data_IF_542357668862
#
_entry.id   IF_542357668862
#
_cell.length_a   1.000
_cell.length_b   1.000
_cell.length_c   1.000
_cell.angle_alpha   90.00
_cell.angle_beta   90.00
_cell.angle_gamma   90.00
#
_symmetry.space_group_name_H-M   'P 1'
#
loop_
_entity.id
_entity.type
_entity.pdbx_description
1 polymer ?
#
# COMPACT_ATOMS: atom_id res chain seq x y z
N UNK A 1 24.97 -34.70 -13.58
CA UNK A 1 24.20 -33.75 -13.61
C UNK A 1 25.18 -32.30 -13.21
N UNK A 2 25.52 -31.86 -14.82
CA UNK A 2 26.88 -30.79 -15.01
C UNK A 2 27.06 -29.27 -13.86
N UNK A 3 27.58 -28.97 -13.26
CA UNK A 3 27.58 -27.78 -11.99
C UNK A 3 26.72 -26.59 -12.76
N UNK A 4 26.78 -26.62 -14.27
CA UNK A 4 26.63 -25.04 -14.66
C UNK A 4 24.84 -25.59 -15.06
N UNK A 5 24.56 -26.30 -14.64
CA UNK A 5 22.98 -26.61 -14.82
C UNK A 5 22.50 -26.25 -13.63
N UNK A 6 22.87 -26.48 -12.32
CA UNK A 6 22.77 -26.34 -10.63
C UNK A 6 22.48 -24.94 -10.46
N UNK A 7 23.85 -24.04 -11.01
CA UNK A 7 24.52 -22.60 -10.50
C UNK A 7 22.91 -21.88 -11.45
N UNK A 8 22.47 -22.46 -12.84
CA UNK A 8 21.68 -21.66 -13.52
C UNK A 8 20.55 -21.79 -13.02
N UNK A 9 19.95 -22.70 -12.38
CA UNK A 9 18.39 -23.23 -11.41
C UNK A 9 18.52 -22.30 -10.43
N UNK A 10 20.17 -22.32 -9.55
CA UNK A 10 20.06 -21.60 -7.98
C UNK A 10 19.45 -20.44 -8.83
N UNK A 11 20.60 -19.11 -9.75
CA UNK A 11 20.02 -18.07 -9.78
C UNK A 11 18.94 -17.94 -10.45
N UNK A 12 18.07 -18.78 -11.13
CA UNK A 12 16.53 -18.49 -11.40
C UNK A 12 15.74 -18.27 -10.33
N UNK A 13 16.03 -19.12 -9.15
CA UNK A 13 15.57 -19.30 -8.23
C UNK A 13 15.57 -17.76 -7.17
N UNK A 14 17.00 -17.62 -7.48
CA UNK A 14 16.77 -16.22 -6.26
C UNK A 14 16.47 -14.74 -7.14
N UNK A 15 16.38 -14.91 -8.46
CA UNK A 15 15.59 -13.86 -9.56
C UNK A 15 13.92 -13.72 -9.18
N UNK A 16 13.53 -15.22 -8.87
CA UNK A 16 12.51 -15.06 -8.48
C UNK A 16 11.62 -14.55 -7.24
N UNK A 17 12.61 -14.76 -6.24
CA UNK A 17 12.31 -14.40 -4.76
C UNK A 17 12.55 -13.01 -4.85
N UNK A 18 14.00 -12.65 -5.25
CA UNK A 18 13.87 -10.97 -5.39
C UNK A 18 12.67 -10.14 -6.18
N UNK A 19 12.10 -10.55 -7.01
CA UNK A 19 11.31 -9.89 -7.52
C UNK A 19 9.61 -10.13 -6.49
N UNK A 20 9.21 -11.21 -6.11
CA UNK A 20 8.57 -11.47 -5.54
C UNK A 20 8.38 -10.28 -4.06
N UNK A 21 9.64 -10.54 -3.38
CA UNK A 21 10.58 -9.66 -2.13
C UNK A 21 10.23 -7.75 -2.69
N UNK A 22 10.77 -7.60 -4.04
CA UNK A 22 10.44 -6.27 -4.09
C UNK A 22 8.91 -6.06 -4.62
N UNK A 23 7.81 -7.14 -4.92
CA UNK A 23 6.29 -7.01 -5.33
C UNK A 23 5.82 -6.90 -3.98
N UNK A 24 6.20 -7.82 -2.85
CA UNK A 24 5.49 -7.79 -1.55
C UNK A 24 5.85 -5.84 -0.17
N UNK A 25 6.96 -5.81 -0.82
CA UNK A 25 7.67 -4.56 -0.33
C UNK A 25 6.60 -3.46 -1.16
N UNK A 26 6.53 -3.40 -2.28
CA UNK A 26 6.12 -2.58 -3.10
C UNK A 26 6.74 -1.02 -2.68
N UNK A 27 8.27 -0.87 -3.17
CA UNK A 27 8.48 0.53 -2.48
C UNK A 27 7.84 1.56 -3.66
N UNK A 28 7.62 1.75 -4.54
CA UNK A 28 6.72 2.75 -5.28
C UNK A 28 5.20 3.22 -5.04
N UNK A 29 4.61 1.88 -3.83
CA UNK A 29 3.43 2.46 -2.94
C UNK A 29 4.27 3.74 -1.60
N UNK A 30 4.73 4.87 -2.09
CA UNK A 30 4.61 5.97 -1.15
C UNK A 30 3.42 5.47 0.41
N UNK A 31 3.67 6.46 0.58
CA UNK A 31 2.82 6.74 2.25
C UNK A 31 1.66 7.78 1.71
N UNK A 32 2.49 8.74 1.16
CA UNK A 32 1.77 10.03 0.23
C UNK A 32 0.55 9.23 -0.98
N UNK A 33 1.41 8.28 -1.76
CA UNK A 33 0.28 8.03 -2.64
C UNK A 33 -0.77 7.47 -1.92
N UNK A 34 -0.81 6.05 -1.27
CA UNK A 34 -1.67 5.44 -0.32
C UNK A 34 -2.73 6.26 -0.15
N UNK A 35 -2.30 8.01 0.91
CA UNK A 35 -2.98 9.02 1.14
C UNK A 35 -3.73 9.67 0.02
N UNK A 36 -3.12 10.01 -1.13
CA UNK A 36 -3.80 10.26 -1.87
C UNK A 36 -5.25 9.38 -2.44
N UNK A 37 -4.76 8.36 -2.71
CA UNK A 37 -5.87 6.95 -3.45
C UNK A 37 -6.76 7.00 -2.40
N UNK A 38 -6.95 6.76 -0.90
CA UNK A 38 -7.51 6.92 -0.38
C UNK A 38 -8.79 8.35 -0.19
N UNK A 39 -7.96 9.05 -0.18
CA UNK A 39 -9.24 10.56 -0.80
C UNK A 39 -9.19 10.34 -1.50
N UNK A 40 -8.76 10.01 -2.91
CA UNK A 40 -10.10 10.51 -4.22
C UNK A 40 -10.62 9.66 -4.18
N UNK A 41 -10.53 8.33 -3.87
CA UNK A 41 -11.75 7.28 -3.46
C UNK A 41 -12.89 7.67 -2.87
N UNK A 42 -12.82 8.24 -1.52
CA UNK A 42 -13.64 8.92 -0.65
C UNK A 42 -14.55 10.17 -1.70
N UNK A 43 -14.01 10.70 -2.48
CA UNK A 43 -14.30 11.91 -3.06
C UNK A 43 -13.37 12.91 -3.72
N UNK A 44 -12.18 13.26 -2.99
CA UNK A 44 -11.51 14.05 -2.64
C UNK A 44 -11.27 14.98 -1.93
N UNK A 45 -10.49 16.11 -1.54
CA UNK A 45 -9.90 16.37 -0.32
C UNK A 45 -10.90 17.47 0.78
N UNK A 46 -11.68 17.59 0.09
CA UNK A 46 -12.71 18.70 0.42
C UNK A 46 -14.20 17.73 1.13
N UNK A 47 -14.19 16.72 0.61
CA UNK A 47 -15.23 15.90 0.85
C UNK A 47 -15.22 16.07 2.16
N UNK A 48 -16.53 16.25 2.88
CA UNK A 48 -16.75 16.05 4.41
C UNK A 48 -16.62 14.53 4.63
N UNK A 49 -16.42 14.17 5.73
CA UNK A 49 -15.72 13.56 6.36
C UNK A 49 -16.19 13.11 8.35
N UNK A 50 -16.69 11.86 8.52
CA UNK A 50 -16.98 12.40 10.17
C UNK A 50 -15.95 11.98 10.34
N UNK A 51 -15.13 12.42 11.95
CA UNK A 51 -14.25 12.65 12.33
C UNK A 51 -14.42 12.73 13.75
N UNK A 52 -14.28 12.25 14.79
CA UNK A 52 -14.86 12.02 16.22
C UNK A 52 -16.11 12.94 16.60
N UNK A 53 -16.96 12.75 15.74
CA UNK A 53 -18.48 13.51 15.53
C UNK A 53 -18.47 14.60 15.00
N UNK A 54 -17.33 15.06 14.53
CA UNK A 54 -17.04 16.34 13.52
C UNK A 54 -17.33 16.24 12.16
N UNK A 55 -17.83 17.10 11.45
CA UNK A 55 -17.72 16.76 9.65
C UNK A 55 -16.68 18.20 9.48
N UNK A 56 -15.82 17.18 9.17
CA UNK A 56 -14.60 18.15 8.70
C UNK A 56 -13.82 17.71 7.55
N UNK A 57 -13.00 18.14 6.50
CA UNK A 57 -12.76 18.18 5.35
C UNK A 57 -11.85 16.49 5.38
N UNK A 58 -11.95 16.00 4.69
CA UNK A 58 -11.08 14.97 4.27
C UNK A 58 -9.29 15.28 4.73
N UNK A 59 -8.73 16.32 4.26
CA UNK A 59 -7.46 16.63 4.04
C UNK A 59 -6.99 17.18 5.27
N UNK A 60 -8.04 17.70 6.72
CA UNK A 60 -7.84 17.83 7.84
C UNK A 60 -8.18 16.89 8.95
N UNK A 61 -8.35 15.20 8.41
CA UNK A 61 -8.03 14.44 9.17
C UNK A 61 -6.82 13.56 9.01
N UNK A 62 -6.77 13.71 10.58
CA UNK A 62 -5.17 12.85 10.58
C UNK A 62 -5.52 11.23 10.40
N UNK A 63 -4.23 10.94 9.58
CA UNK A 63 -4.19 9.50 8.89
C UNK A 63 -2.78 9.07 8.92
N UNK A 64 -2.83 7.63 9.65
CA UNK A 64 -1.91 7.20 9.44
C UNK A 64 -1.37 5.79 8.53
N UNK A 65 -0.70 5.83 8.00
CA UNK A 65 0.35 4.71 6.99
C UNK A 65 0.98 3.55 7.69
N UNK A 66 0.10 2.48 7.68
CA UNK A 66 1.10 1.30 7.67
C UNK A 66 1.53 0.30 6.64
N UNK A 67 2.86 -0.21 6.56
CA UNK A 67 3.09 -0.99 5.07
C UNK A 67 3.09 -2.56 5.86
N UNK A 68 2.63 -3.05 4.73
CA UNK A 68 2.33 -4.44 4.72
C UNK A 68 2.81 -5.09 3.22
N UNK A 69 3.10 -6.34 3.56
CA UNK A 69 3.27 -7.20 2.44
C UNK A 69 2.02 -7.28 1.18
N UNK A 70 2.64 -6.45 0.32
CA UNK A 70 1.59 -6.35 -0.87
C UNK A 70 0.78 -5.40 -0.74
N UNK A 71 0.87 -4.58 -0.01
CA UNK A 71 -0.05 -3.10 0.10
C UNK A 71 0.50 -2.06 1.33
N UNK A 72 -0.58 -1.06 1.74
CA UNK A 72 -0.70 -0.30 2.89
C UNK A 72 -1.81 -0.11 3.34
N UNK A 73 -1.66 0.10 5.00
CA UNK A 73 -3.03 -0.20 5.48
C UNK A 73 -3.23 1.84 5.79
N UNK A 74 -4.28 2.34 4.93
CA UNK A 74 -4.48 3.53 5.62
C UNK A 74 -5.38 3.81 6.87
N UNK A 75 -5.21 4.44 7.92
CA UNK A 75 -5.57 4.66 9.54
C UNK A 75 -6.11 5.72 9.31
N UNK A 76 -7.78 6.03 9.54
CA UNK A 76 -8.63 7.09 10.12
C UNK A 76 -8.84 7.40 11.74
N UNK A 77 -8.12 7.84 12.47
CA UNK A 77 -8.30 7.20 13.98
C UNK A 77 -10.00 7.08 14.49
N UNK A 78 -10.47 6.03 14.77
CA UNK A 78 -11.95 5.89 15.40
C UNK A 78 -13.09 5.62 14.20
N UNK A 79 -12.78 5.38 13.19
CA UNK A 79 -13.44 5.37 11.82
C UNK A 79 -13.55 4.40 10.93
N UNK A 80 -12.37 4.42 10.10
CA UNK A 80 -11.78 3.40 9.00
C UNK A 80 -10.66 3.08 8.90
N UNK A 81 -10.49 1.92 8.45
CA UNK A 81 -8.98 2.00 7.79
C UNK A 81 -9.65 0.88 6.43
N UNK A 82 -8.44 1.95 5.13
CA UNK A 82 -8.39 1.31 3.67
C UNK A 82 -6.82 0.35 3.90
N UNK A 83 -7.52 -0.35 2.63
CA UNK A 83 -6.44 -1.20 2.30
C UNK A 83 -6.15 -1.19 0.99
N UNK A 84 -4.41 -0.26 0.47
CA UNK A 84 -4.21 0.45 -0.53
C UNK A 84 -3.11 -0.77 -1.13
N UNK A 85 -3.57 -1.71 -2.09
CA UNK A 85 -2.81 -2.42 -2.34
C UNK A 85 -1.70 -2.34 -3.64
N UNK A 86 -0.85 -3.15 -4.16
CA UNK A 86 0.63 -2.67 -4.93
C UNK A 86 0.21 -2.24 -6.07
N UNK A 87 -0.87 -2.71 -6.45
CA UNK A 87 -1.54 -2.19 -7.93
C UNK A 87 -2.21 -1.06 -7.74
N UNK A 88 -2.29 -0.31 -6.84
CA UNK A 88 -3.39 0.67 -6.75
C UNK A 88 -5.00 0.51 -6.64
N UNK A 89 -5.16 -0.90 -6.22
CA UNK A 89 -6.53 -0.93 -5.77
C UNK A 89 -7.04 -0.83 -4.27
N UNK A 90 -8.40 -0.12 -3.69
CA UNK A 90 -8.49 0.04 -2.35
C UNK A 90 -9.74 -1.47 -1.80
N UNK A 91 -9.48 -1.56 -0.80
CA UNK A 91 -10.07 -2.34 -0.41
C UNK A 91 -10.59 -1.96 1.20
#
# INVERSE_FOLDING_TARGET
>A
MTRKLVTRRRSFVIIIVAMIAILAWSPWLTDDYAITTVVEYLGGPDQEFNYLGDMIPLREVPKTVVRVPFGALVYFPSEAMFIVTFWGGII
#
